data_IF_062116212518
#
_entry.id   IF_062116212518
#
_cell.length_a   1.000
_cell.length_b   1.000
_cell.length_c   1.000
_cell.angle_alpha   90.00
_cell.angle_beta   90.00
_cell.angle_gamma   90.00
#
_symmetry.space_group_name_H-M   'P 1'
#
loop_
_entity.id
_entity.type
_entity.pdbx_description
1 polymer ?
#
# COMPACT_ATOMS: atom_id res chain seq x y z
N UNK A 1 -12.92 7.94 25.02
CA UNK A 1 -11.93 7.54 24.62
C UNK A 1 -11.69 7.69 22.96
N UNK A 2 -11.54 8.53 22.17
CA UNK A 2 -11.38 8.71 20.79
C UNK A 2 -9.63 7.87 20.37
N UNK A 3 -10.14 7.17 20.13
CA UNK A 3 -8.94 6.27 19.66
C UNK A 3 -8.28 6.71 18.09
N UNK A 4 -7.03 6.88 18.62
CA UNK A 4 -6.09 7.21 16.89
C UNK A 4 -6.63 6.42 16.04
N UNK A 5 -5.93 7.06 14.75
CA UNK A 5 -5.62 5.87 13.59
C UNK A 5 -5.48 4.93 13.75
N UNK A 6 -5.73 3.35 13.51
CA UNK A 6 -5.72 2.15 13.64
C UNK A 6 -4.40 2.53 12.60
N UNK A 7 -2.82 2.02 12.88
CA UNK A 7 -1.96 1.81 11.76
C UNK A 7 -1.78 0.17 11.80
N UNK A 8 -1.57 -0.19 10.56
CA UNK A 8 -0.81 -1.59 10.11
C UNK A 8 0.48 -1.54 9.43
N UNK A 9 1.18 -1.98 9.58
CA UNK A 9 2.65 -2.27 8.86
C UNK A 9 2.66 -3.10 8.09
N UNK A 10 3.13 -2.65 7.28
CA UNK A 10 3.04 -3.91 6.40
C UNK A 10 4.36 -4.67 6.01
N UNK A 11 3.58 -6.27 6.05
CA UNK A 11 4.36 -7.50 6.33
C UNK A 11 5.79 -7.34 5.41
N UNK A 12 6.95 -6.19 5.11
CA UNK A 12 7.54 -6.35 4.02
C UNK A 12 9.10 -5.93 5.42
N UNK A 13 9.02 -5.18 6.30
CA UNK A 13 10.37 -4.95 7.07
C UNK A 13 9.33 -4.25 8.36
N UNK A 14 10.34 -5.11 9.18
CA UNK A 14 9.36 -4.38 10.89
C UNK A 14 10.59 -4.50 11.49
N UNK A 15 10.58 -3.33 12.53
CA UNK A 15 10.98 -3.24 14.00
C UNK A 15 10.06 -3.17 15.19
N UNK A 16 11.14 -4.05 16.12
CA UNK A 16 10.33 -4.66 17.70
C UNK A 16 11.21 -4.33 18.09
N UNK A 17 11.10 -3.29 19.02
CA UNK A 17 12.63 -2.55 20.24
C UNK A 17 12.38 -3.79 21.26
N UNK A 18 13.67 -4.32 21.54
CA UNK A 18 13.75 -4.85 22.59
C UNK A 18 13.55 -6.65 22.81
N UNK A 19 13.29 -6.88 21.52
CA UNK A 19 12.72 -8.69 20.95
C UNK A 19 14.07 -9.17 20.24
N UNK A 20 13.84 -9.83 20.40
CA UNK A 20 14.80 -10.63 18.95
C UNK A 20 13.69 -12.12 18.35
N UNK A 21 13.55 -11.14 17.05
CA UNK A 21 12.58 -11.39 15.94
C UNK A 21 13.25 -12.23 14.93
N UNK A 22 12.67 -13.32 14.42
CA UNK A 22 12.97 -14.23 13.37
C UNK A 22 11.93 -13.91 11.91
N UNK A 23 12.23 -14.17 10.91
CA UNK A 23 11.15 -14.39 9.61
C UNK A 23 11.20 -16.04 9.75
N UNK A 24 10.14 -16.43 9.31
CA UNK A 24 9.97 -17.96 8.51
C UNK A 24 9.51 -18.24 7.39
N UNK A 25 10.04 -18.47 6.49
CA UNK A 25 9.05 -18.75 5.08
C UNK A 25 9.21 -20.11 5.08
N UNK A 26 8.02 -20.25 4.06
CA UNK A 26 7.77 -21.87 3.53
C UNK A 26 6.79 -21.69 2.26
N UNK A 27 6.45 -22.99 1.80
CA UNK A 27 5.99 -23.26 0.74
C UNK A 27 4.81 -24.25 1.53
N UNK A 28 3.62 -24.26 0.94
CA UNK A 28 2.71 -24.92 1.29
C UNK A 28 1.37 -25.21 0.54
N UNK A 29 0.94 -26.32 0.80
CA UNK A 29 -0.39 -27.22 -0.04
C UNK A 29 -1.68 -27.05 0.21
N UNK A 30 -1.41 -26.80 1.44
CA UNK A 30 -3.24 -26.75 2.21
C UNK A 30 -2.91 -25.56 3.18
N UNK A 31 -3.10 -24.31 3.49
CA UNK A 31 -3.22 -23.31 4.75
C UNK A 31 -3.94 -23.42 5.37
N UNK A 32 -5.26 -24.33 5.49
CA UNK A 32 -5.69 -24.38 6.76
C UNK A 32 -4.85 -25.67 7.61
N UNK A 33 -4.66 -26.44 6.91
CA UNK A 33 -4.06 -27.66 7.77
C UNK A 33 -2.47 -26.92 8.03
N UNK A 34 -1.34 -26.62 7.20
CA UNK A 34 -0.31 -26.13 7.86
C UNK A 34 -0.49 -24.87 8.98
N UNK A 35 -1.24 -23.74 8.56
CA UNK A 35 -1.44 -23.34 9.82
C UNK A 35 -1.69 -23.69 10.98
N UNK A 36 -2.68 -24.93 11.03
CA UNK A 36 -3.03 -25.39 12.21
C UNK A 36 -2.12 -26.12 13.28
N UNK A 37 -1.24 -27.08 12.04
CA UNK A 37 0.04 -27.67 12.57
C UNK A 37 1.09 -26.78 12.92
N UNK A 38 1.58 -25.78 12.18
CA UNK A 38 2.05 -24.40 12.26
C UNK A 38 2.14 -24.02 14.08
N UNK A 39 0.79 -23.65 14.25
CA UNK A 39 0.22 -22.91 15.33
C UNK A 39 0.49 -24.14 16.29
N UNK A 40 0.26 -25.32 16.45
CA UNK A 40 0.21 -26.34 17.24
C UNK A 40 1.93 -26.76 17.73
N UNK A 41 2.80 -26.66 17.07
CA UNK A 41 4.19 -27.07 16.55
C UNK A 41 4.68 -25.88 17.17
N UNK A 42 4.32 -24.42 17.17
CA UNK A 42 4.44 -23.22 18.23
C UNK A 42 4.42 -23.43 19.27
N UNK A 43 2.98 -23.76 19.92
CA UNK A 43 2.08 -24.00 21.17
C UNK A 43 3.52 -23.96 22.46
N UNK A 44 3.79 -23.81 23.18
CA UNK A 44 4.37 -23.87 24.81
C UNK A 44 5.74 -23.82 24.59
N UNK A 45 6.26 -23.27 23.60
CA UNK A 45 7.65 -22.90 23.44
C UNK A 45 8.56 -21.75 23.34
N UNK A 46 8.09 -20.94 24.20
CA UNK A 46 8.34 -19.78 24.54
C UNK A 46 8.54 -18.40 22.95
N UNK A 47 8.02 -19.30 22.15
CA UNK A 47 7.97 -18.74 20.91
C UNK A 47 6.56 -17.81 21.16
N UNK A 48 6.40 -16.36 20.41
CA UNK A 48 5.53 -15.55 20.47
C UNK A 48 5.36 -15.00 18.63
N UNK A 49 4.13 -15.73 18.48
CA UNK A 49 4.00 -15.15 16.83
C UNK A 49 3.37 -13.81 16.94
N UNK A 50 4.23 -13.04 15.82
CA UNK A 50 3.60 -11.36 15.80
C UNK A 50 2.95 -11.10 15.10
N UNK A 51 3.13 -11.97 13.72
CA UNK A 51 2.34 -11.80 12.36
C UNK A 51 2.44 -13.10 11.64
N UNK A 52 1.08 -13.34 10.76
CA UNK A 52 1.61 -14.48 10.03
C UNK A 52 0.74 -14.35 8.88
N UNK A 53 1.24 -14.51 7.61
CA UNK A 53 0.43 -14.45 6.31
C UNK A 53 0.73 -15.20 5.53
N UNK A 54 -0.78 -15.91 4.67
CA UNK A 54 -0.25 -17.15 3.36
C UNK A 54 -1.14 -16.37 2.29
N UNK A 55 -0.18 -16.18 1.19
CA UNK A 55 -0.67 -15.55 -0.33
C UNK A 55 -0.46 -17.42 -1.31
N UNK A 56 -1.59 -17.17 -1.95
CA UNK A 56 -1.76 -18.16 -3.38
C UNK A 56 0.22 -18.05 -3.37
N UNK A 57 0.73 -18.90 -4.44
CA UNK A 57 1.91 -18.61 -5.02
C UNK A 57 1.25 -18.82 -6.84
N UNK A 58 1.04 -17.27 -7.32
CA UNK A 58 0.44 -17.04 -8.65
C UNK A 58 1.32 -18.27 -9.82
N UNK A 59 2.64 -18.69 -9.09
CA UNK A 59 3.83 -19.20 -10.23
C UNK A 59 3.18 -20.81 -9.93
N UNK A 60 2.37 -21.48 -9.19
CA UNK A 60 2.36 -22.64 -9.39
C UNK A 60 0.89 -22.97 -8.13
N UNK A 61 0.41 -22.82 -9.11
CA UNK A 61 -1.12 -23.36 -8.76
C UNK A 61 -1.32 -24.09 -7.86
N UNK A 62 -2.09 -24.29 -6.79
CA UNK A 62 -2.08 -25.05 -5.61
C UNK A 62 -1.10 -25.20 -4.53
N UNK A 63 -0.13 -23.90 -4.63
CA UNK A 63 0.79 -23.86 -3.91
C UNK A 63 0.60 -22.57 -3.01
N UNK A 64 0.81 -22.32 -1.77
CA UNK A 64 0.60 -21.37 -0.99
C UNK A 64 1.93 -20.61 -0.47
N UNK A 65 2.09 -19.20 -0.52
CA UNK A 65 3.30 -18.91 0.34
C UNK A 65 3.32 -18.31 1.43
N UNK A 66 3.88 -18.99 2.94
CA UNK A 66 3.88 -18.76 4.23
C UNK A 66 4.83 -18.35 4.66
N UNK A 67 4.85 -16.88 5.11
CA UNK A 67 5.81 -16.06 6.13
C UNK A 67 4.91 -15.42 7.49
N UNK A 68 6.27 -15.64 8.34
CA UNK A 68 5.73 -15.34 10.15
C UNK A 68 6.77 -14.29 10.03
N UNK A 69 6.30 -13.15 10.97
CA UNK A 69 7.71 -13.54 12.25
C UNK A 69 6.99 -13.82 13.64
N UNK A 70 8.15 -13.93 14.35
CA UNK A 70 8.60 -14.93 15.73
C UNK A 70 8.95 -14.36 16.54
N UNK A 71 8.81 -13.89 17.69
CA UNK A 71 9.43 -13.52 18.49
C UNK A 71 10.02 -14.73 19.64
N UNK A 72 11.06 -14.65 19.74
CA UNK A 72 12.07 -16.30 20.13
C UNK A 72 12.74 -15.68 21.23
N UNK A 73 12.39 -14.39 22.19
CA UNK A 73 13.50 -13.89 23.12
C UNK A 73 12.70 -15.03 24.31
N UNK A 74 12.04 -15.71 24.59
CA UNK A 74 11.67 -16.92 25.33
C UNK A 74 11.73 -18.22 25.17
N UNK A 75 12.49 -18.17 23.90
CA UNK A 75 12.41 -19.65 22.84
C UNK A 75 14.43 -19.70 23.59
N UNK A 76 13.94 -21.70 24.08
CA UNK A 76 15.37 -21.81 24.15
C UNK A 76 16.56 -22.13 22.53
N UNK A 77 17.25 -22.15 22.81
CA UNK A 77 18.52 -22.09 20.86
C UNK A 77 17.82 -23.34 20.50
N UNK A 78 17.95 -24.25 21.04
CA UNK A 78 17.85 -25.90 20.55
C UNK A 78 15.73 -25.46 19.87
N UNK A 79 14.82 -24.70 20.48
CA UNK A 79 13.77 -24.69 20.16
C UNK A 79 13.31 -23.61 18.40
N UNK A 80 14.42 -23.25 17.85
CA UNK A 80 14.74 -22.46 16.88
C UNK A 80 15.34 -23.10 16.53
N UNK A 81 16.50 -23.70 16.80
CA UNK A 81 17.29 -24.88 15.53
C UNK A 81 16.48 -25.75 15.16
N UNK A 82 15.61 -26.61 15.85
CA UNK A 82 14.82 -27.27 14.95
C UNK A 82 13.43 -27.35 14.30
N UNK A 83 12.85 -25.62 14.53
CA UNK A 83 12.34 -25.12 14.21
C UNK A 83 11.61 -25.53 12.21
N UNK A 84 13.00 -25.68 11.64
CA UNK A 84 12.54 -25.86 9.98
C UNK A 84 12.26 -26.92 9.80
N UNK A 85 12.84 -28.15 10.51
CA UNK A 85 13.17 -29.13 10.83
C UNK A 85 11.74 -29.52 11.27
N UNK A 86 11.04 -29.37 12.12
CA UNK A 86 9.85 -29.66 12.62
C UNK A 86 8.41 -29.22 11.62
N UNK A 87 8.74 -28.11 11.20
CA UNK A 87 7.82 -27.61 10.12
C UNK A 87 8.00 -28.63 8.89
N UNK A 88 9.29 -28.95 8.17
CA UNK A 88 9.25 -30.24 7.15
C UNK A 88 8.82 -31.23 7.44
N UNK A 89 9.12 -32.01 9.05
CA UNK A 89 8.44 -32.82 8.85
C UNK A 89 7.37 -33.67 9.13
N UNK A 90 6.23 -32.24 9.94
CA UNK A 90 5.17 -32.23 9.17
C UNK A 90 4.17 -32.49 8.01
N UNK A 91 5.13 -32.57 7.35
CA UNK A 91 4.63 -32.36 5.52
C UNK A 91 3.43 -31.56 5.38
N UNK A 92 3.26 -30.49 6.14
CA UNK A 92 2.53 -28.88 5.94
C UNK A 92 3.35 -28.15 5.34
N UNK A 93 4.55 -27.95 5.38
CA UNK A 93 5.83 -26.97 5.02
C UNK A 93 6.55 -27.83 4.05
N UNK A 94 7.57 -26.91 2.88
CA UNK A 94 9.06 -27.31 2.37
C UNK A 94 9.46 -25.69 2.07
N UNK A 95 10.84 -26.08 1.90
CA UNK A 95 11.58 -25.67 1.63
C UNK A 95 11.42 -24.23 2.85
N UNK A 96 11.30 -24.43 4.03
CA UNK A 96 10.75 -23.78 5.16
C UNK A 96 12.38 -23.04 5.26
N UNK A 97 12.35 -21.89 6.21
CA UNK A 97 13.77 -21.22 5.89
C UNK A 97 13.50 -20.03 7.27
N UNK A 98 14.48 -20.16 7.98
CA UNK A 98 15.28 -18.98 8.88
C UNK A 98 15.38 -17.74 8.11
N UNK A 99 15.02 -17.02 8.59
CA UNK A 99 15.66 -14.78 8.12
C UNK A 99 15.59 -14.69 9.37
N UNK A 100 17.25 -14.25 9.32
CA UNK A 100 17.54 -13.25 10.54
C UNK A 100 17.98 -12.25 10.43
N UNK A 101 17.84 -11.19 11.46
CA UNK A 101 19.19 -10.03 11.05
C UNK A 101 20.06 -9.39 12.17
N UNK A 102 21.11 -9.18 11.99
CA UNK A 102 21.96 -8.50 13.20
C UNK A 102 21.92 -7.82 13.57
N UNK A 103 20.32 -6.92 13.35
CA UNK A 103 19.90 -5.94 13.83
C UNK A 103 18.99 -6.35 14.88
N UNK A 104 18.86 -6.50 16.24
CA UNK A 104 18.21 -7.07 17.15
C UNK A 104 17.11 -5.93 17.11
N UNK A 105 15.61 -7.10 17.02
CA UNK A 105 14.16 -6.51 16.26
C UNK A 105 13.88 -6.02 15.36
N UNK A 106 14.77 -5.93 14.55
CA UNK A 106 14.91 -5.97 12.92
C UNK A 106 14.43 -6.97 12.31
N UNK A 107 13.67 -7.40 11.56
CA UNK A 107 13.26 -8.26 10.78
C UNK A 107 12.77 -7.63 9.05
N UNK A 108 13.11 -8.54 8.47
CA UNK A 108 12.97 -8.40 6.68
C UNK A 108 12.30 -9.66 6.45
N UNK A 109 10.90 -9.51 5.59
CA UNK A 109 10.47 -10.63 4.82
C UNK A 109 11.65 -10.73 3.42
N UNK A 110 12.72 -10.84 3.54
CA UNK A 110 13.62 -11.65 2.21
C UNK A 110 13.46 -12.98 2.12
N UNK A 111 12.29 -13.77 2.21
CA UNK A 111 12.37 -14.98 1.58
C UNK A 111 11.66 -15.00 0.44
N UNK A 112 11.11 -13.42 -0.04
CA UNK A 112 10.54 -13.20 -1.34
C UNK A 112 11.55 -12.54 -1.94
N UNK A 113 11.68 -12.84 -3.00
CA UNK A 113 13.02 -12.00 -4.28
C UNK A 113 12.71 -10.41 -4.51
N UNK A 114 11.01 -10.12 -4.53
CA UNK A 114 10.37 -9.06 -4.92
C UNK A 114 8.90 -8.68 -4.03
N UNK A 115 8.66 -7.77 -3.95
CA UNK A 115 7.25 -7.45 -3.45
C UNK A 115 6.60 -7.08 -5.11
N UNK A 116 5.01 -7.67 -4.57
CA UNK A 116 3.97 -7.61 -5.82
C UNK A 116 3.03 -6.57 -5.44
N UNK A 117 2.33 -6.13 -6.25
CA UNK A 117 0.81 -5.49 -6.48
C UNK A 117 0.17 -6.10 -7.90
N UNK A 118 -0.63 -6.59 -7.69
CA UNK A 118 -1.68 -7.32 -8.90
C UNK A 118 -1.04 -7.88 -9.86
N UNK A 119 -0.15 -9.16 -9.92
CA UNK A 119 0.95 -9.15 -10.50
C UNK A 119 2.22 -8.82 -11.03
N UNK A 120 2.44 -7.22 -10.50
CA UNK A 120 3.32 -6.64 -10.76
C UNK A 120 4.50 -6.14 -9.70
N UNK A 121 6.11 -6.08 -9.84
CA UNK A 121 7.03 -5.60 -8.67
C UNK A 121 6.73 -4.95 -8.65
N UNK A 122 6.82 -4.52 -7.17
CA UNK A 122 6.25 -2.90 -6.57
C UNK A 122 7.67 -2.81 -5.29
N UNK A 123 7.54 -1.28 -5.38
CA UNK A 123 7.96 -0.91 -4.37
C UNK A 123 7.85 0.05 -3.55
N UNK A 124 7.75 0.05 -2.34
CA UNK A 124 6.86 0.60 -1.08
C UNK A 124 8.01 2.07 -0.85
N UNK A 125 7.37 2.73 -1.15
CA UNK A 125 7.66 4.52 -0.69
C UNK A 125 7.03 4.81 0.90
N UNK A 126 7.63 4.54 1.50
CA UNK A 126 7.38 5.10 3.62
C UNK A 126 7.76 6.71 3.04
N UNK A 127 6.52 7.05 4.31
CA UNK A 127 6.55 8.45 4.61
C UNK A 127 7.62 9.49 4.15
N UNK A 128 8.47 8.87 5.23
CA UNK A 128 10.23 9.97 5.36
C UNK A 128 10.45 10.22 3.35
N UNK A 129 10.56 8.63 2.33
CA UNK A 129 11.05 8.99 1.60
C UNK A 129 9.96 9.16 0.22
N UNK A 130 8.32 9.19 0.67
CA UNK A 130 7.92 10.21 0.11
C UNK A 130 7.83 11.43 0.47
N UNK A 131 8.03 12.22 1.71
CA UNK A 131 8.31 13.40 1.91
C UNK A 131 9.43 14.06 0.76
N UNK A 132 10.81 13.30 1.15
CA UNK A 132 11.60 13.71 0.39
C UNK A 132 11.60 13.92 -1.09
N UNK A 133 10.76 13.24 -2.12
CA UNK A 133 10.28 13.01 -3.17
C UNK A 133 9.55 14.02 -3.51
N UNK A 134 8.62 14.85 -2.93
CA UNK A 134 7.32 15.46 -2.76
C UNK A 134 8.28 17.10 -2.39
N UNK A 135 8.27 17.14 -1.35
CA UNK A 135 9.49 18.21 -0.79
C UNK A 135 10.98 18.64 -1.71
N UNK A 136 11.47 17.87 -1.99
CA UNK A 136 12.35 17.82 -3.14
C UNK A 136 12.01 18.83 -4.39
N UNK A 137 11.52 18.22 -5.34
CA UNK A 137 10.63 18.76 -6.10
C UNK A 137 10.30 20.24 -5.80
N UNK A 138 9.72 20.75 -4.73
CA UNK A 138 9.37 22.24 -4.68
C UNK A 138 10.61 23.06 -4.30
N UNK A 139 11.71 22.70 -3.19
CA UNK A 139 12.76 23.03 -3.24
C UNK A 139 13.67 23.36 -4.21
N UNK A 140 13.53 22.38 -5.25
CA UNK A 140 14.79 22.52 -6.44
C UNK A 140 13.86 23.21 -7.40
N UNK A 141 12.65 23.21 -7.86
CA UNK A 141 11.81 23.86 -8.94
C UNK A 141 10.99 25.18 -8.16
N UNK A 142 10.63 25.12 -7.07
CA UNK A 142 9.75 26.09 -6.63
C UNK A 142 8.05 26.03 -7.07
N UNK A 143 7.58 27.08 -7.85
CA UNK A 143 6.20 26.08 -7.92
C UNK A 143 6.33 25.41 -9.24
N UNK A 144 7.09 25.43 -9.93
CA UNK A 144 7.56 24.20 -10.82
C UNK A 144 7.24 23.19 -10.76
N UNK A 145 7.82 23.00 -9.34
CA UNK A 145 7.82 21.32 -8.82
C UNK A 145 6.09 20.94 -9.05
N UNK A 146 5.37 22.03 -8.49
CA UNK A 146 3.49 21.72 -8.43
C UNK A 146 3.02 21.28 -9.96
N UNK A 147 3.91 21.86 -10.97
CA UNK A 147 2.85 21.49 -12.44
C UNK A 147 3.65 20.06 -12.49
N UNK A 148 4.97 20.11 -12.53
CA UNK A 148 5.24 18.61 -12.32
C UNK A 148 4.78 17.64 -12.01
N UNK A 149 4.56 18.02 -10.58
CA UNK A 149 3.57 16.62 -10.20
C UNK A 149 2.53 16.57 -10.23
N UNK A 150 1.82 17.40 -10.51
CA UNK A 150 0.23 17.67 -11.59
C UNK A 150 -0.10 16.74 -12.45
N UNK A 151 1.17 17.03 -13.40
CA UNK A 151 1.44 16.15 -14.70
C UNK A 151 1.51 14.83 -14.54
N UNK A 152 2.64 14.18 -13.86
CA UNK A 152 3.04 12.84 -12.94
C UNK A 152 1.79 12.42 -13.12
N UNK A 153 1.21 13.23 -11.41
CA UNK A 153 -0.06 12.57 -11.14
C UNK A 153 -1.05 11.78 -12.22
N UNK A 154 -1.07 12.88 -13.38
CA UNK A 154 -2.09 12.50 -14.01
C UNK A 154 -1.85 11.26 -15.15
N UNK A 155 -0.43 11.19 -15.40
CA UNK A 155 0.07 9.71 -16.21
C UNK A 155 0.08 8.76 -15.33
N UNK A 156 0.34 8.85 -14.04
CA UNK A 156 0.38 7.55 -13.00
C UNK A 156 -1.04 7.30 -12.74
N UNK A 157 -2.22 7.84 -13.00
CA UNK A 157 -3.29 8.09 -12.78
C UNK A 157 -4.28 7.14 -14.02
N UNK A 158 -4.03 8.15 -15.34
CA UNK A 158 -3.96 7.08 -16.63
C UNK A 158 -4.12 5.60 -16.60
N UNK A 159 -2.56 5.79 -16.44
CA UNK A 159 -2.16 4.24 -16.35
C UNK A 159 -2.22 3.07 -15.66
N UNK A 160 -2.56 3.94 -14.42
CA UNK A 160 -2.73 2.84 -13.21
C UNK A 160 -4.51 2.30 -13.35
N UNK A 161 -4.80 3.54 -13.84
CA UNK A 161 -7.09 3.12 -14.56
C UNK A 161 -6.97 2.46 -15.60
N UNK A 162 -6.07 2.48 -16.04
CA UNK A 162 -6.11 1.57 -17.54
C UNK A 162 -6.07 0.33 -16.83
N UNK A 163 -4.39 -0.05 -16.29
CA UNK A 163 -4.18 -1.26 -15.94
C UNK A 163 -5.34 -1.95 -14.72
N UNK A 164 -5.57 -1.38 -14.39
CA UNK A 164 -6.59 -1.73 -13.09
C UNK A 164 -7.64 -2.54 -13.54
N UNK A 165 -8.61 -1.59 -14.43
CA UNK A 165 -9.64 -1.78 -15.10
C UNK A 165 -9.73 -3.43 -15.92
N UNK A 166 -8.21 -3.26 -16.31
CA UNK A 166 -8.42 -4.74 -17.65
C UNK A 166 -7.96 -5.97 -16.85
N UNK A 167 -7.32 -5.80 -16.01
CA UNK A 167 -6.66 -6.34 -14.58
C UNK A 167 -8.04 -7.11 -13.92
N UNK A 168 -8.89 -6.30 -13.64
CA UNK A 168 -9.94 -6.63 -12.75
C UNK A 168 -11.27 -6.57 -13.30
N UNK A 169 -10.94 -6.70 -14.61
CA UNK A 169 -12.24 -6.38 -15.86
C UNK A 169 -13.40 -6.14 -15.79
N UNK A 170 -13.45 -5.10 -15.19
CA UNK A 170 -14.34 -3.38 -14.76
C UNK A 170 -14.87 -2.94 -15.57
N UNK A 171 -15.94 -3.35 -16.22
CA UNK A 171 -16.23 -2.26 -17.39
C UNK A 171 -17.55 -1.62 -17.37
N UNK A 172 -18.24 -2.12 -15.69
CA UNK A 172 -19.33 -1.19 -15.60
C UNK A 172 -18.64 0.23 -14.47
N UNK A 173 -19.05 1.76 -14.91
CA UNK A 173 -18.41 2.87 -14.44
C UNK A 173 -18.69 3.07 -13.27
N UNK A 174 -19.83 2.67 -12.89
CA UNK A 174 -19.98 2.86 -10.82
C UNK A 174 -18.74 2.12 -9.95
N UNK A 175 -18.44 0.63 -10.64
CA UNK A 175 -17.48 -0.17 -10.32
C UNK A 175 -16.62 0.50 -10.53
N UNK A 176 -15.78 1.09 -11.87
CA UNK A 176 -14.81 1.87 -11.85
C UNK A 176 -14.37 2.96 -10.76
N UNK A 177 -15.23 3.91 -10.55
CA UNK A 177 -15.06 4.98 -9.47
C UNK A 177 -14.66 4.31 -8.10
N UNK A 178 -15.87 3.23 -7.67
CA UNK A 178 -15.63 2.50 -6.44
C UNK A 178 -14.59 1.74 -6.02
N UNK A 179 -13.95 1.26 -7.12
CA UNK A 179 -12.27 0.38 -7.32
C UNK A 179 -11.44 1.40 -7.08
N UNK A 180 -11.34 2.49 -7.78
CA UNK A 180 -10.78 4.14 -6.86
C UNK A 180 -10.47 4.21 -5.99
N UNK A 181 -11.93 4.20 -5.38
CA UNK A 181 -11.85 5.05 -3.60
C UNK A 181 -11.17 4.02 -3.17
N UNK A 182 -11.48 2.65 -3.38
CA UNK A 182 -10.74 1.25 -2.43
C UNK A 182 -9.07 1.52 -2.66
N UNK A 183 -8.82 1.51 -4.05
CA UNK A 183 -7.41 1.48 -4.39
C UNK A 183 -6.54 2.91 -3.35
N UNK A 184 -7.44 4.26 -3.76
CA UNK A 184 -6.63 5.37 -2.85
C UNK A 184 -6.45 5.06 -1.53
N UNK A 185 -7.61 4.61 -0.98
CA UNK A 185 -7.20 4.30 0.87
C UNK A 185 -6.81 3.39 0.93
N UNK A 186 -6.19 2.08 0.55
CA UNK A 186 -5.83 0.56 0.49
C UNK A 186 -4.56 0.81 0.23
N UNK A 187 -4.01 2.09 -0.41
CA UNK A 187 -2.38 2.03 -1.00
C UNK A 187 -2.28 3.44 -0.31
N UNK A 188 -3.37 4.01 1.02
CA UNK A 188 -2.28 4.84 1.84
C UNK A 188 -2.21 6.33 1.44
N UNK A 189 -2.77 6.74 0.15
CA UNK A 189 -2.71 8.01 -0.34
C UNK A 189 -3.49 8.95 0.07
N UNK A 190 -4.62 8.85 1.16
CA UNK A 190 -5.71 8.98 1.36
C UNK A 190 -6.45 8.13 2.69
N UNK A 191 -7.03 8.63 3.84
CA UNK A 191 -7.71 8.03 4.87
C UNK A 191 -8.91 7.73 4.20
N UNK A 192 -9.41 8.38 3.52
CA UNK A 192 -10.67 7.69 2.71
C UNK A 192 -10.84 9.08 1.40
N UNK A 193 -11.30 8.46 0.58
CA UNK A 193 -11.91 9.59 -0.79
C UNK A 193 -13.76 9.08 -0.91
N UNK A 194 -14.50 10.08 -1.09
CA UNK A 194 -15.06 10.08 -2.36
C UNK A 194 -15.59 10.38 -3.61
N UNK A 195 -15.83 9.82 -4.75
CA UNK A 195 -15.84 9.95 -6.20
C UNK A 195 -17.28 10.32 -6.69
N UNK A 196 -17.98 11.74 -6.36
CA UNK A 196 -19.31 11.89 -6.58
C UNK A 196 -19.34 12.38 -7.95
N UNK A 197 -19.97 11.00 -9.04
CA UNK A 197 -20.42 11.79 -10.24
C UNK A 197 -21.50 12.91 -10.62
N UNK A 198 -21.82 13.56 -10.69
CA UNK A 198 -22.98 13.96 -10.97
C UNK A 198 -23.02 14.97 -12.31
N UNK A 199 -23.63 13.89 -13.73
CA UNK A 199 -23.80 14.79 -14.86
C UNK A 199 -22.46 13.73 -15.52
N UNK A 200 -21.98 14.97 -16.06
CA UNK A 200 -20.19 14.96 -16.44
C UNK A 200 -19.27 15.72 -15.32
N UNK A 201 -19.92 16.34 -14.04
CA UNK A 201 -18.96 16.71 -13.29
C UNK A 201 -18.53 15.45 -11.81
N UNK A 202 -17.66 15.54 -11.60
CA UNK A 202 -17.00 14.87 -10.40
C UNK A 202 -16.25 15.83 -9.52
N UNK A 203 -16.74 15.32 -8.28
CA UNK A 203 -16.22 15.61 -7.36
C UNK A 203 -15.93 15.12 -6.43
N UNK A 204 -14.18 15.21 -5.98
CA UNK A 204 -13.46 13.97 -5.27
C UNK A 204 -13.40 15.20 -3.90
N UNK A 205 -13.95 14.26 -2.55
CA UNK A 205 -13.80 14.87 -1.39
C UNK A 205 -12.88 13.53 -0.83
N UNK A 206 -11.30 14.11 0.07
CA UNK A 206 -10.24 13.77 0.32
C UNK A 206 -9.80 13.88 1.91
N UNK A 207 -10.38 12.66 2.87
CA UNK A 207 -10.06 12.53 4.29
C UNK A 207 -8.38 12.52 4.28
N UNK A 208 -7.63 13.31 5.60
CA UNK A 208 -6.38 13.10 5.23
C UNK A 208 -5.71 12.62 4.24
N UNK A 209 -5.44 13.33 3.55
CA UNK A 209 -4.61 13.40 2.19
C UNK A 209 -3.05 13.37 2.46
N UNK A 210 -2.23 11.95 1.91
CA UNK A 210 -1.10 12.00 2.48
C UNK A 210 0.01 13.19 2.19
N UNK A 211 0.00 13.45 0.66
CA UNK A 211 0.71 15.04 -0.21
C UNK A 211 0.26 15.87 0.70
N UNK A 212 -0.85 16.32 1.06
CA UNK A 212 -0.76 18.01 1.61
C UNK A 212 -0.54 17.83 2.88
N UNK A 213 -0.36 16.52 3.44
CA UNK A 213 0.15 16.51 5.41
C UNK A 213 1.16 16.81 5.23
N UNK A 214 2.29 15.88 4.27
CA UNK A 214 3.94 15.71 4.05
C UNK A 214 4.29 17.28 3.68
N UNK A 215 3.43 17.96 2.77
CA UNK A 215 4.01 19.20 2.37
C UNK A 215 3.37 20.57 2.67
N UNK A 216 2.84 20.44 4.03
CA UNK A 216 2.22 21.41 4.90
C UNK A 216 3.07 22.54 5.07
N UNK A 217 4.05 22.66 5.14
CA UNK A 217 5.58 23.25 5.36
C UNK A 217 5.40 24.47 3.88
N UNK A 218 5.13 24.15 2.97
CA UNK A 218 4.70 24.98 1.91
C UNK A 218 4.04 25.89 1.55
N UNK A 219 4.11 27.12 1.23
CA UNK A 219 3.60 28.38 1.44
C UNK A 219 3.20 28.68 0.15
N UNK A 220 2.98 27.69 -0.46
CA UNK A 220 2.08 27.53 -2.29
C UNK A 220 0.88 27.11 -2.13
N UNK A 221 -0.23 27.15 -0.94
CA UNK A 221 -1.56 26.26 -1.27
C UNK A 221 -2.25 26.97 -2.24
N UNK A 222 -3.02 26.17 -2.95
CA UNK A 222 -3.48 25.00 -2.44
C UNK A 222 -2.63 23.79 -3.09
N UNK A 223 -2.43 22.64 -2.35
CA UNK A 223 -0.84 21.49 -2.35
C UNK A 223 -1.36 20.08 -3.03
N UNK A 224 -2.55 19.98 -3.11
CA UNK A 224 -2.97 18.81 -3.99
C UNK A 224 -2.96 18.60 -5.20
N UNK A 225 -1.16 18.61 -5.70
CA UNK A 225 -1.06 18.58 -6.98
C UNK A 225 -1.06 17.17 -7.70
N UNK A 226 -0.26 16.08 -6.82
CA UNK A 226 -0.26 14.98 -7.37
C UNK A 226 -1.06 13.93 -6.82
N UNK A 227 -1.74 14.21 -6.17
CA UNK A 227 -2.96 12.66 -5.47
C UNK A 227 -4.24 13.72 -6.88
N UNK A 228 -4.17 15.23 -6.84
CA UNK A 228 -5.23 15.83 -7.88
C UNK A 228 -5.01 15.17 -9.28
N UNK A 229 -3.67 15.44 -10.09
CA UNK A 229 -3.50 15.01 -11.28
C UNK A 229 -3.71 13.71 -10.90
N UNK A 230 -3.47 12.25 -10.23
CA UNK A 230 -4.07 11.12 -10.32
C UNK A 230 -5.59 11.06 -10.40
N UNK A 231 -6.31 12.01 -9.79
CA UNK A 231 -7.75 11.46 -9.64
C UNK A 231 -8.27 11.85 -11.19
N UNK A 232 -7.00 13.03 -11.60
CA UNK A 232 -7.68 13.71 -13.08
C UNK A 232 -7.64 12.62 -13.95
N UNK A 233 -6.75 11.99 -13.74
CA UNK A 233 -6.13 11.40 -15.17
C UNK A 233 -7.18 9.68 -14.36
N UNK A 234 -7.18 9.54 -13.75
CA UNK A 234 -8.57 8.63 -13.36
C UNK A 234 -9.99 8.38 -13.95
N UNK A 235 -10.36 9.13 -13.78
CA UNK A 235 -11.65 9.79 -14.43
C UNK A 235 -11.79 10.08 -16.02
N UNK A 236 -10.71 10.85 -16.48
CA UNK A 236 -10.57 10.82 -18.01
C UNK A 236 -10.32 9.34 -18.52
N UNK A 237 -10.05 8.41 -17.88
CA UNK A 237 -9.92 7.14 -18.73
C UNK A 237 -11.28 6.41 -18.10
N UNK A 238 -12.00 6.78 -17.30
CA UNK A 238 -13.04 6.28 -16.83
C UNK A 238 -14.33 6.86 -17.59
N UNK A 239 -14.34 8.31 -18.19
CA UNK A 239 -15.45 8.81 -18.60
C UNK A 239 -14.82 8.60 -20.34
N UNK A 240 -13.85 8.51 -20.26
CA UNK A 240 -12.85 8.08 -22.03
C UNK A 240 -13.54 9.75 -22.60
N UNK A 241 -12.88 10.54 -21.85
CA UNK A 241 -13.18 12.25 -22.27
C UNK A 241 -11.90 13.05 -21.78
N UNK A 242 -11.75 14.01 -22.27
CA UNK A 242 -10.80 14.96 -21.40
C UNK A 242 -11.33 16.12 -20.24
N UNK A 243 -10.63 16.11 -19.19
CA UNK A 243 -10.82 16.75 -18.21
C UNK A 243 -10.07 17.37 -17.36
N UNK A 244 -10.58 18.92 -16.95
CA UNK A 244 -9.60 19.86 -16.24
C UNK A 244 -9.97 19.46 -14.29
N UNK A 245 -9.03 19.86 -13.41
CA UNK A 245 -9.16 19.63 -12.52
C UNK A 245 -8.85 21.00 -11.48
N UNK A 246 -9.67 21.38 -10.40
CA UNK A 246 -9.45 22.23 -9.49
C UNK A 246 -9.37 22.08 -8.07
N UNK A 247 -8.55 22.02 -7.18
CA UNK A 247 -8.21 22.09 -6.11
C UNK A 247 -9.34 23.34 -5.24
N UNK A 248 -10.70 22.72 -4.34
CA UNK A 248 -11.17 23.98 -4.09
C UNK A 248 -11.54 24.50 -2.58
N UNK A 249 -11.15 23.12 -2.20
CA UNK A 249 -11.21 22.99 -0.67
C UNK A 249 -9.29 22.52 -0.13
N UNK A 250 -8.73 22.71 0.49
CA UNK A 250 -7.43 22.07 0.85
C UNK A 250 -6.92 22.39 2.78
N UNK A 251 -6.55 20.88 3.18
CA UNK A 251 -6.12 21.30 4.87
C UNK A 251 -5.06 22.23 4.88
N UNK A 252 -4.20 22.86 3.92
CA UNK A 252 -3.20 23.30 3.85
C UNK A 252 -3.70 25.26 3.80
N UNK A 253 -4.99 25.05 3.62
CA UNK A 253 -6.13 26.22 3.59
C UNK A 253 -6.81 26.82 4.89
N UNK A 254 -6.58 25.58 5.89
CA UNK A 254 -7.59 25.40 7.11
C UNK A 254 -8.89 24.88 6.24
N UNK A 255 -9.05 23.97 5.72
CA UNK A 255 -10.34 23.59 5.68
C UNK A 255 -10.02 22.17 5.96
N UNK A 256 -11.41 22.07 6.40
CA UNK A 256 -11.36 20.22 7.37
C UNK A 256 -10.80 19.07 6.44
N UNK A 257 -10.78 19.25 5.11
CA UNK A 257 -10.44 18.31 3.91
C UNK A 257 -10.58 18.68 2.56
N UNK A 258 -9.71 18.26 1.96
CA UNK A 258 -8.90 18.58 0.69
C UNK A 258 -10.52 18.26 -0.48
N UNK A 259 -11.11 19.20 -1.42
CA UNK A 259 -11.92 19.06 -2.22
C UNK A 259 -11.72 19.21 -3.89
N UNK A 260 -11.71 18.75 -4.52
CA UNK A 260 -11.23 18.37 -5.92
C UNK A 260 -12.61 18.20 -6.69
N UNK A 261 -12.29 19.53 -7.54
CA UNK A 261 -13.82 19.71 -8.96
C UNK A 261 -13.47 19.05 -10.07
N UNK A 262 -13.87 18.06 -10.95
CA UNK A 262 -13.63 17.96 -12.21
C UNK A 262 -14.36 18.37 -13.41
N UNK A 263 -14.36 18.94 -14.60
CA UNK A 263 -15.11 19.19 -15.60
C UNK A 263 -14.66 18.78 -16.71
N UNK A 264 -15.45 18.49 -17.59
CA UNK A 264 -15.30 17.86 -19.12
C UNK A 264 -14.86 19.20 -19.61
N UNK A 265 -13.24 18.94 -20.45
CA UNK A 265 -13.23 20.18 -21.41
C UNK A 265 -13.77 20.03 -22.36
N UNK A 266 -14.81 20.76 -22.82
CA UNK A 266 -14.98 21.16 -23.89
C UNK A 266 -14.36 21.93 -24.93
N UNK A 267 -14.22 21.14 -26.16
CA UNK A 267 -13.38 21.58 -27.37
C UNK A 267 -14.01 23.19 -27.25
N UNK A 268 -12.75 24.10 -27.29
CA UNK A 268 -12.49 25.23 -27.65
C UNK A 268 -13.18 25.35 -29.09
N UNK A 269 -13.78 26.09 -29.40
CA UNK A 269 -13.98 26.14 -30.97
C UNK A 269 -12.68 26.96 -31.52
N UNK A 270 -12.37 26.27 -32.30
CA UNK A 270 -10.92 26.65 -32.99
C UNK A 270 -11.59 28.40 -33.50
#
# INVERSE_FOLDING_TARGET
MSGGPLFRDIMAINYFPGKKVIGVGARISDPLTALSQTLQALRGKGLTLLSLETIPNLAEPGEYLLFMFLDVSGAGERTVEELVSRLESSGAARSARIISSPIEGLVSDSYFDFKGFLGNRAIIFGAPALNGFLKGLYSTFGQVGAVFLYHTGKSIGRTGARYYRDVLNIRDLNKQYRAAEIFFHALGYVKSVSLNRSDKTVTAILVENLECILVKDIRFPPTCNWVRGMIEGVVEVFEDASYESQEVECINNGNENCKIVLRPITARPL
#
